data_IF_142567831983
#
_entry.id   IF_142567831983
#
_cell.length_a   1.000
_cell.length_b   1.000
_cell.length_c   1.000
_cell.angle_alpha   90.00
_cell.angle_beta   90.00
_cell.angle_gamma   90.00
#
_symmetry.space_group_name_H-M   'P 1'
#
loop_
_entity.id
_entity.type
_entity.pdbx_description
1 polymer ?
#
# COMPACT_ATOMS: atom_id res chain seq x y z
N UNK A 1 -53.13 0.08 44.73
CA UNK A 1 -51.99 -1.29 44.71
C UNK A 1 -52.02 -1.76 43.10
N UNK A 2 -52.35 -0.87 42.24
CA UNK A 2 -51.97 -1.25 41.18
C UNK A 2 -51.20 0.06 40.67
N UNK A 3 -50.16 0.99 41.26
CA UNK A 3 -49.37 2.31 40.85
C UNK A 3 -48.17 1.45 40.82
N UNK A 4 -47.38 0.16 41.14
CA UNK A 4 -46.16 -0.22 41.08
C UNK A 4 -45.59 -0.78 39.79
N UNK A 5 -46.89 -0.77 39.23
CA UNK A 5 -46.36 -2.16 37.90
C UNK A 5 -46.34 -0.65 36.89
N UNK A 6 -46.75 0.33 37.10
CA UNK A 6 -46.92 1.19 35.85
C UNK A 6 -45.10 1.92 36.05
N UNK A 7 -44.63 1.83 36.88
CA UNK A 7 -43.24 2.61 36.36
C UNK A 7 -42.21 1.49 36.16
N UNK A 8 -42.46 -0.11 36.68
CA UNK A 8 -41.60 -0.95 36.14
C UNK A 8 -42.02 -1.20 34.51
N UNK A 9 -42.88 -1.09 34.08
CA UNK A 9 -42.89 -0.90 32.72
C UNK A 9 -42.12 0.01 31.89
N UNK A 10 -42.55 1.27 32.49
CA UNK A 10 -42.08 2.70 31.84
C UNK A 10 -40.36 2.07 31.55
N UNK A 11 -39.84 1.40 32.59
CA UNK A 11 -38.43 1.58 32.98
C UNK A 11 -38.00 0.88 31.72
N UNK A 12 -38.54 -0.42 31.34
CA UNK A 12 -37.98 -1.78 30.66
C UNK A 12 -38.32 -0.85 29.03
N UNK A 13 -39.04 -0.01 28.90
CA UNK A 13 -38.88 0.98 27.45
C UNK A 13 -37.46 1.66 26.96
N UNK A 14 -37.02 2.31 28.40
CA UNK A 14 -36.26 3.08 28.12
C UNK A 14 -34.65 2.46 27.92
N UNK A 15 -34.79 0.95 27.84
CA UNK A 15 -33.41 -0.12 27.81
C UNK A 15 -33.27 0.01 25.99
N UNK A 16 -34.69 -0.02 25.62
CA UNK A 16 -34.47 -0.53 24.04
C UNK A 16 -33.95 1.09 22.79
N UNK A 17 -33.42 1.92 23.73
CA UNK A 17 -33.25 2.89 22.52
C UNK A 17 -31.69 3.25 22.58
N UNK A 18 -30.90 2.53 23.34
CA UNK A 18 -29.33 2.54 23.58
C UNK A 18 -29.00 2.34 22.12
N UNK A 19 -29.09 1.28 21.30
CA UNK A 19 -28.21 -0.12 20.97
C UNK A 19 -27.82 -0.04 19.27
N UNK A 20 -28.29 1.77 18.76
CA UNK A 20 -27.47 1.78 17.84
C UNK A 20 -26.60 2.75 17.30
N UNK A 21 -26.09 3.10 17.63
CA UNK A 21 -25.09 4.17 17.20
C UNK A 21 -23.76 3.71 17.48
N UNK A 22 -23.58 2.50 17.93
CA UNK A 22 -21.95 1.64 17.52
C UNK A 22 -21.49 1.04 16.21
N UNK A 23 -22.40 1.49 15.07
CA UNK A 23 -22.08 1.04 13.84
C UNK A 23 -21.45 1.88 12.69
N UNK A 24 -20.94 2.75 13.16
CA UNK A 24 -20.53 3.67 11.92
C UNK A 24 -19.17 2.94 11.92
N UNK A 25 -19.07 2.05 10.99
CA UNK A 25 -17.85 1.50 9.68
C UNK A 25 -17.38 3.00 9.48
N UNK A 26 -16.23 3.27 9.97
CA UNK A 26 -15.46 4.13 9.69
C UNK A 26 -14.66 3.36 8.71
N UNK A 27 -14.77 3.86 7.13
CA UNK A 27 -14.09 3.16 6.40
C UNK A 27 -12.95 3.86 6.19
N UNK A 28 -11.77 3.41 6.71
CA UNK A 28 -10.69 3.98 6.22
C UNK A 28 -10.31 3.98 4.57
N UNK A 29 -9.98 4.96 4.47
CA UNK A 29 -9.71 5.30 3.11
C UNK A 29 -8.46 4.33 2.23
N UNK A 30 -9.22 3.55 1.46
CA UNK A 30 -8.26 3.08 0.96
C UNK A 30 -7.18 3.60 0.62
N UNK A 31 -5.87 3.43 1.22
CA UNK A 31 -4.57 4.25 0.47
C UNK A 31 -5.13 4.34 -0.61
N UNK A 32 -4.78 5.51 -1.52
CA UNK A 32 -5.20 5.65 -2.60
C UNK A 32 -3.58 5.41 -3.40
N UNK A 33 -3.81 4.27 -4.64
CA UNK A 33 -2.59 4.44 -4.96
C UNK A 33 -1.85 5.45 -5.35
N UNK A 34 -1.15 6.36 -5.13
CA UNK A 34 -0.48 7.38 -6.06
C UNK A 34 0.60 6.97 -6.52
N UNK A 35 -0.25 7.05 -8.17
CA UNK A 35 0.81 6.52 -9.27
C UNK A 35 1.50 7.73 -9.79
N UNK A 36 3.10 7.46 -9.98
CA UNK A 36 3.90 8.10 -10.59
C UNK A 36 3.19 8.11 -12.45
N UNK A 37 2.96 9.28 -12.69
CA UNK A 37 2.73 9.58 -13.82
C UNK A 37 3.44 8.93 -14.53
N UNK A 38 3.42 8.13 -15.98
CA UNK A 38 4.30 7.95 -17.06
C UNK A 38 5.19 6.62 -16.18
N UNK A 39 5.12 6.15 -15.73
CA UNK A 39 5.92 5.60 -15.13
C UNK A 39 6.08 3.69 -16.01
N UNK A 40 7.35 3.59 -16.15
CA UNK A 40 7.58 2.82 -17.02
C UNK A 40 9.15 1.48 -16.41
N UNK A 41 8.82 0.71 -16.33
CA UNK A 41 9.46 -0.83 -15.65
C UNK A 41 10.22 -1.54 -16.80
N UNK A 42 11.51 -1.83 -17.11
CA UNK A 42 11.41 -2.74 -18.34
C UNK A 42 13.00 -2.94 -18.50
N UNK A 43 13.35 -4.18 -18.95
CA UNK A 43 12.54 -5.58 -18.73
C UNK A 43 11.75 -5.92 -17.84
N UNK A 44 10.93 -6.97 -18.14
CA UNK A 44 10.56 -7.30 -16.69
C UNK A 44 9.72 -8.62 -17.33
N UNK A 45 10.46 -10.06 -17.25
CA UNK A 45 11.58 -10.41 -16.71
C UNK A 45 12.58 -9.67 -17.22
N UNK A 46 13.52 -9.42 -16.17
CA UNK A 46 14.92 -9.11 -16.30
C UNK A 46 16.00 -9.95 -16.27
N UNK A 47 16.58 -10.21 -17.74
CA UNK A 47 17.43 -11.30 -17.63
C UNK A 47 19.39 -10.97 -17.49
N UNK A 48 19.25 -9.28 -17.63
CA UNK A 48 20.92 -9.28 -17.95
C UNK A 48 21.02 -8.63 -16.25
N UNK A 49 20.82 -8.54 -15.67
CA UNK A 49 20.84 -7.46 -14.48
C UNK A 49 20.45 -5.60 -14.30
N UNK A 50 20.19 -5.96 -15.63
CA UNK A 50 19.80 -4.21 -15.39
C UNK A 50 18.14 -3.47 -15.79
N UNK A 51 17.51 -3.17 -15.14
CA UNK A 51 16.10 -2.32 -15.43
C UNK A 51 16.25 -0.79 -15.48
N UNK A 52 15.20 -0.66 -16.51
CA UNK A 52 15.13 1.01 -16.45
C UNK A 52 13.76 1.35 -15.92
N UNK A 53 14.26 2.36 -15.85
CA UNK A 53 12.82 2.98 -14.48
C UNK A 53 12.94 4.37 -15.16
N UNK A 54 11.79 4.62 -15.99
CA UNK A 54 11.38 5.85 -16.60
C UNK A 54 9.88 6.39 -16.01
N UNK A 55 9.83 7.60 -16.12
CA UNK A 55 8.75 8.62 -15.31
C UNK A 55 8.23 9.76 -16.43
N UNK A 56 7.54 10.32 -16.55
CA UNK A 56 7.48 11.31 -17.12
C UNK A 56 8.05 12.52 -17.32
N UNK A 57 8.00 12.96 -15.64
CA UNK A 57 9.20 14.43 -15.10
C UNK A 57 10.78 13.51 -15.43
N UNK A 58 11.13 11.98 -15.23
CA UNK A 58 12.42 11.90 -14.77
C UNK A 58 13.17 12.33 -14.14
N UNK A 59 12.37 12.70 -12.80
CA UNK A 59 13.21 13.03 -11.68
C UNK A 59 14.23 11.90 -10.81
N UNK A 60 14.54 12.24 -9.66
CA UNK A 60 15.33 11.03 -9.05
C UNK A 60 14.46 10.77 -8.12
N UNK A 61 14.69 8.74 -8.10
CA UNK A 61 14.10 8.03 -7.75
C UNK A 61 14.53 7.25 -6.44
N UNK A 62 14.07 6.82 -5.45
CA UNK A 62 14.75 6.06 -4.02
C UNK A 62 13.96 4.94 -4.83
N UNK A 63 14.75 3.89 -4.98
CA UNK A 63 14.53 2.65 -5.52
C UNK A 63 14.62 2.09 -3.83
N UNK A 64 13.68 0.81 -3.25
CA UNK A 64 13.46 -0.11 -2.58
C UNK A 64 13.05 -1.21 -2.94
N UNK A 65 14.14 -2.09 -3.15
CA UNK A 65 13.30 -3.84 -3.48
C UNK A 65 13.42 -4.90 -2.19
N UNK A 66 12.17 -4.97 -2.47
CA UNK A 66 11.97 -6.63 -1.04
C UNK A 66 11.48 -8.11 -1.57
N UNK A 67 12.06 -9.26 -1.15
CA UNK A 67 11.46 -10.33 -1.46
C UNK A 67 10.51 -10.92 -0.91
N UNK A 68 9.90 -11.98 -1.37
CA UNK A 68 8.61 -11.98 -1.06
C UNK A 68 8.25 -12.49 0.17
N UNK A 69 9.17 -12.63 1.04
CA UNK A 69 8.68 -12.77 2.76
C UNK A 69 9.50 -11.24 3.23
N UNK A 70 9.20 -10.28 2.20
CA UNK A 70 8.93 -8.56 3.03
C UNK A 70 10.26 -8.06 3.29
N UNK A 71 11.90 -8.47 3.11
CA UNK A 71 12.96 -8.50 3.17
C UNK A 71 13.90 -7.51 2.69
N UNK A 72 13.86 -6.55 2.87
CA UNK A 72 14.47 -5.56 2.42
C UNK A 72 16.06 -6.05 1.80
N UNK A 73 16.11 -6.05 0.04
CA UNK A 73 17.50 -6.46 -0.61
C UNK A 73 18.21 -5.42 -1.41
N UNK A 74 17.58 -4.85 -1.36
CA UNK A 74 18.53 -3.05 -1.97
C UNK A 74 17.73 -1.91 -1.68
N UNK A 75 18.14 -0.77 -1.58
CA UNK A 75 17.91 0.45 -1.22
C UNK A 75 18.91 1.60 -1.75
N UNK A 76 18.46 2.39 -2.45
CA UNK A 76 19.37 2.67 -3.76
C UNK A 76 18.75 4.48 -4.15
N UNK A 77 19.53 5.06 -4.68
CA UNK A 77 18.86 6.48 -5.03
C UNK A 77 19.27 6.41 -6.38
N UNK A 78 18.83 6.36 -7.42
CA UNK A 78 18.86 6.70 -8.82
C UNK A 78 18.77 8.16 -9.59
N UNK A 79 19.60 8.61 -10.01
CA UNK A 79 19.24 9.75 -10.51
C UNK A 79 19.33 9.44 -12.46
N UNK A 80 19.77 8.10 -12.87
CA UNK A 80 19.78 8.13 -14.09
C UNK A 80 18.54 7.27 -14.44
N UNK A 81 17.97 6.60 -15.26
CA UNK A 81 16.85 5.41 -16.21
C UNK A 81 17.38 3.82 -15.67
N UNK A 82 18.63 3.65 -15.52
CA UNK A 82 19.32 2.76 -15.39
C UNK A 82 19.59 2.83 -13.65
N UNK A 83 18.55 1.09 -13.28
CA UNK A 83 19.23 0.63 -11.81
C UNK A 83 19.66 -1.24 -12.01
N UNK A 84 21.01 -1.18 -11.80
CA UNK A 84 22.01 -2.47 -11.10
C UNK A 84 21.22 -3.06 -10.31
N UNK A 85 20.38 -4.49 -10.87
CA UNK A 85 20.33 -5.42 -9.85
C UNK A 85 20.88 -6.85 -10.27
N UNK A 86 21.85 -6.10 -10.72
CA UNK A 86 23.11 -7.66 -10.54
C UNK A 86 23.22 -8.74 -9.65
N UNK A 87 23.14 -8.05 -8.35
CA UNK A 87 23.16 -8.99 -7.22
C UNK A 87 21.99 -9.27 -6.75
N UNK A 88 20.99 -9.49 -7.39
CA UNK A 88 19.83 -10.02 -6.85
C UNK A 88 19.69 -11.63 -7.21
N UNK A 89 19.51 -12.60 -7.06
CA UNK A 89 19.17 -13.72 -6.98
C UNK A 89 17.65 -13.93 -8.28
N UNK A 90 17.55 -14.93 -8.72
CA UNK A 90 16.43 -15.22 -9.71
C UNK A 90 15.24 -15.30 -8.51
N UNK A 91 14.16 -14.54 -9.46
CA UNK A 91 12.66 -14.97 -7.99
C UNK A 91 12.06 -13.53 -8.52
N UNK A 92 11.15 -12.98 -7.72
CA UNK A 92 9.93 -12.39 -7.26
C UNK A 92 10.14 -11.76 -6.67
N UNK A 93 10.21 -10.36 -7.29
CA UNK A 93 10.58 -9.27 -5.90
C UNK A 93 9.72 -8.00 -5.77
N UNK A 94 9.37 -7.31 -4.61
CA UNK A 94 8.27 -5.94 -4.95
C UNK A 94 9.06 -4.83 -5.21
N UNK A 95 9.08 -3.99 -5.95
CA UNK A 95 9.64 -2.80 -6.04
C UNK A 95 9.15 -1.66 -5.70
N UNK A 96 9.22 -0.93 -4.57
CA UNK A 96 8.92 0.37 -4.46
C UNK A 96 9.82 1.48 -4.69
N UNK A 97 9.00 2.42 -5.60
CA UNK A 97 9.66 3.75 -6.33
C UNK A 97 9.00 5.10 -5.58
N UNK A 98 9.80 5.94 -5.72
CA UNK A 98 9.71 7.15 -4.72
C UNK A 98 10.18 8.47 -5.66
N UNK A 99 9.40 8.96 -6.16
CA UNK A 99 9.92 10.30 -7.28
C UNK A 99 9.15 11.49 -6.63
N UNK A 100 9.70 12.73 -6.14
CA UNK A 100 9.00 13.80 -5.58
C UNK A 100 7.83 13.34 -4.36
N UNK A 101 8.07 12.41 -3.74
CA UNK A 101 7.27 12.50 -2.91
C UNK A 101 6.00 11.19 -3.15
N UNK A 102 6.09 10.70 -4.55
CA UNK A 102 5.23 10.44 -4.89
C UNK A 102 5.87 8.48 -4.93
N UNK A 103 4.63 7.84 -4.31
CA UNK A 103 5.30 6.24 -4.06
C UNK A 103 4.59 5.36 -5.12
N UNK A 104 4.98 4.58 -6.05
CA UNK A 104 4.58 3.21 -6.57
C UNK A 104 5.26 2.35 -6.48
N UNK A 105 4.02 0.94 -6.13
CA UNK A 105 4.65 -0.39 -5.93
C UNK A 105 4.71 -1.34 -7.53
N UNK A 106 5.60 -2.25 -8.00
CA UNK A 106 5.49 -2.91 -8.69
C UNK A 106 5.64 -4.14 -8.18
N UNK A 107 6.00 -5.11 -9.19
CA UNK A 107 6.30 -6.49 -9.34
C UNK A 107 7.18 -6.70 -10.21
N UNK A 108 8.25 -7.37 -9.74
CA UNK A 108 9.69 -7.33 -10.61
C UNK A 108 9.78 -8.44 -10.88
N UNK A 109 10.35 -9.44 -11.62
CA UNK A 109 10.67 -10.67 -12.01
C UNK A 109 12.29 -10.88 -12.54
N UNK A 110 12.80 -11.21 -12.03
CA UNK A 110 14.51 -11.91 -12.44
C UNK A 110 14.75 -13.31 -12.60
N UNK A 111 15.27 -13.11 -13.78
CA UNK A 111 15.56 -14.37 -14.64
C UNK A 111 17.09 -14.87 -14.49
#
# INVERSE_FOLDING_TARGET
MTKNYFYSITLLAFFFTVSISAQEIKQQPKPQETTIEGLNLYPNPVTNGKVYITSKNDLDKEITIFDVLGKKVLQTVISSRELNISNLSPGVYIIKINEAGVSATRKLIVR
#
